data_IF_414527201100
#
_entry.id   IF_414527201100
#
_cell.length_a   1.000
_cell.length_b   1.000
_cell.length_c   1.000
_cell.angle_alpha   90.00
_cell.angle_beta   90.00
_cell.angle_gamma   90.00
#
_symmetry.space_group_name_H-M   'P 1'
#
loop_
_entity.id
_entity.type
_entity.pdbx_description
1 polymer ?
#
# COMPACT_ATOMS: atom_id res chain seq x y z
N UNK A 1 31.18 -19.77 71.16
CA UNK A 1 31.90 -21.17 70.12
C UNK A 1 30.50 -21.41 69.70
N UNK A 2 30.40 -20.97 68.25
CA UNK A 2 29.46 -21.92 67.61
C UNK A 2 27.98 -22.14 67.98
N UNK A 3 26.94 -21.78 67.00
CA UNK A 3 26.65 -21.63 65.77
C UNK A 3 25.89 -20.77 64.85
N UNK A 4 25.79 -19.99 64.31
CA UNK A 4 24.86 -19.45 63.37
C UNK A 4 24.30 -19.92 62.98
N UNK A 5 23.24 -20.35 61.88
CA UNK A 5 22.77 -21.23 60.86
C UNK A 5 22.69 -20.01 59.55
N UNK A 6 24.16 -20.42 58.54
CA UNK A 6 24.54 -19.57 57.46
C UNK A 6 22.65 -19.83 56.64
N UNK A 7 21.69 -18.68 56.28
CA UNK A 7 20.84 -19.01 55.74
C UNK A 7 21.43 -18.91 54.35
N UNK A 8 21.37 -19.60 53.66
CA UNK A 8 21.68 -19.87 51.96
C UNK A 8 21.32 -18.16 51.31
N UNK A 9 21.99 -18.11 50.55
CA UNK A 9 21.64 -17.61 49.49
C UNK A 9 21.44 -17.95 47.73
N UNK A 10 19.94 -17.69 47.79
CA UNK A 10 18.99 -18.14 46.47
C UNK A 10 19.67 -17.41 45.68
N UNK A 11 19.79 -17.89 44.42
CA UNK A 11 20.01 -17.39 43.32
C UNK A 11 19.20 -16.98 42.51
N UNK A 12 19.14 -15.62 41.97
CA UNK A 12 17.62 -14.70 41.62
C UNK A 12 17.11 -15.97 40.40
N UNK A 13 15.66 -15.87 39.88
CA UNK A 13 15.19 -16.56 39.24
C UNK A 13 15.68 -15.46 37.55
N UNK A 14 16.40 -16.41 36.56
CA UNK A 14 16.31 -16.31 35.59
C UNK A 14 14.97 -15.81 34.76
N UNK A 15 14.42 -14.52 34.96
CA UNK A 15 13.42 -14.46 34.47
C UNK A 15 13.96 -14.29 33.08
N UNK A 16 13.49 -16.13 32.26
CA UNK A 16 13.56 -16.18 30.89
C UNK A 16 12.81 -14.98 30.09
N UNK A 17 13.84 -14.65 29.27
CA UNK A 17 14.02 -13.92 27.90
C UNK A 17 12.39 -14.29 27.51
N UNK A 18 11.12 -13.25 27.51
CA UNK A 18 9.63 -13.45 26.97
C UNK A 18 10.45 -13.52 25.75
N UNK A 19 9.76 -14.55 24.95
CA UNK A 19 9.40 -14.65 23.51
C UNK A 19 9.23 -13.17 23.46
N UNK A 20 9.71 -12.24 22.07
CA UNK A 20 9.14 -11.25 21.85
C UNK A 20 7.84 -11.64 21.01
N UNK A 21 6.69 -12.03 20.88
CA UNK A 21 5.55 -12.65 20.33
C UNK A 21 6.29 -11.30 19.00
N UNK A 22 6.51 -12.05 17.95
CA UNK A 22 6.22 -11.65 16.35
C UNK A 22 4.87 -11.39 16.83
N UNK A 23 5.24 -9.77 16.35
CA UNK A 23 3.79 -9.12 16.24
C UNK A 23 3.47 -9.97 14.82
N UNK A 24 2.53 -10.76 15.00
CA UNK A 24 1.40 -11.39 13.39
C UNK A 24 1.02 -10.02 12.93
N UNK A 25 0.74 -9.18 13.45
CA UNK A 25 0.14 -8.01 12.74
C UNK A 25 0.95 -7.35 11.76
N UNK A 26 2.20 -7.61 11.29
CA UNK A 26 2.45 -7.04 10.14
C UNK A 26 2.03 -6.87 8.86
N UNK A 27 1.23 -8.26 8.59
CA UNK A 27 0.25 -8.41 7.34
C UNK A 27 -0.78 -7.50 6.92
N UNK A 28 -1.67 -7.37 8.15
CA UNK A 28 -2.63 -6.38 7.77
C UNK A 28 -2.58 -5.07 8.02
N UNK A 29 -1.23 -4.58 8.47
CA UNK A 29 -0.69 -3.07 8.36
C UNK A 29 -0.21 -2.75 7.18
N UNK A 30 0.26 -3.64 6.22
CA UNK A 30 0.83 -3.55 5.12
C UNK A 30 -0.26 -3.51 4.15
N UNK A 31 -0.88 -4.90 3.80
CA UNK A 31 -1.96 -4.49 3.43
C UNK A 31 -3.18 -3.53 3.54
N UNK A 32 -3.38 -3.12 4.46
CA UNK A 32 -4.18 -1.56 4.73
C UNK A 32 -3.94 -0.85 3.55
N UNK A 33 -2.23 -0.44 4.09
CA UNK A 33 -1.16 0.48 3.79
C UNK A 33 -0.93 0.65 2.01
N UNK A 34 -1.29 -0.66 1.35
CA UNK A 34 -1.01 -0.80 0.19
C UNK A 34 -2.73 -0.59 0.08
N UNK A 35 -3.71 -0.96 0.19
CA UNK A 35 -5.06 -0.61 -0.20
C UNK A 35 -5.69 1.32 -0.10
N UNK A 36 -4.85 1.69 0.89
CA UNK A 36 -4.93 3.16 1.02
C UNK A 36 -3.84 3.92 -0.09
N UNK A 37 -3.17 3.39 -0.67
CA UNK A 37 -2.49 3.37 -1.51
C UNK A 37 -2.94 3.39 -3.21
N UNK A 38 -3.48 2.75 -3.38
CA UNK A 38 -4.03 2.30 -4.28
C UNK A 38 -5.43 2.70 -4.45
N UNK A 39 -5.81 3.23 -3.67
CA UNK A 39 -7.52 3.79 -3.29
C UNK A 39 -6.40 5.72 -4.10
N UNK A 40 -5.58 6.24 -3.60
CA UNK A 40 -5.14 7.41 -3.99
C UNK A 40 -4.66 7.11 -5.10
N UNK A 41 -3.84 6.32 -5.67
CA UNK A 41 -3.88 6.42 -7.44
C UNK A 41 -4.97 6.13 -8.38
N UNK A 42 -5.75 5.80 -7.71
CA UNK A 42 -7.58 6.05 -8.11
C UNK A 42 -7.69 7.21 -8.37
N UNK A 43 -7.67 7.71 -7.50
CA UNK A 43 -8.46 9.09 -7.30
C UNK A 43 -7.43 9.92 -8.21
N UNK A 44 -6.10 10.17 -8.09
CA UNK A 44 -5.14 10.63 -8.46
C UNK A 44 -5.45 10.40 -10.29
N UNK A 45 -6.09 9.04 -10.72
CA UNK A 45 -6.23 8.94 -12.36
C UNK A 45 -7.70 9.52 -12.30
N UNK A 46 -7.84 9.51 -11.67
CA UNK A 46 -9.66 10.03 -12.02
C UNK A 46 -9.79 11.58 -11.86
N UNK A 47 -8.71 12.07 -11.54
CA UNK A 47 -8.25 13.68 -11.37
C UNK A 47 -7.63 13.81 -12.92
N UNK A 48 -6.57 13.03 -13.20
CA UNK A 48 -5.97 13.04 -14.69
C UNK A 48 -7.08 13.27 -15.68
N UNK A 49 -8.23 12.10 -15.82
CA UNK A 49 -8.76 12.06 -16.71
C UNK A 49 -9.92 13.40 -17.05
N UNK A 50 -10.14 13.68 -15.32
CA UNK A 50 -11.02 14.91 -15.85
C UNK A 50 -10.31 16.22 -16.45
N UNK A 51 -9.19 16.15 -15.89
CA UNK A 51 -8.04 17.36 -16.48
C UNK A 51 -7.94 17.59 -17.87
N UNK A 52 -7.56 16.24 -18.46
CA UNK A 52 -7.73 15.98 -19.95
C UNK A 52 -8.68 16.51 -20.78
N UNK A 53 -10.06 15.81 -20.24
CA UNK A 53 -11.42 16.05 -20.51
C UNK A 53 -11.63 18.30 -20.56
N UNK A 54 -11.30 18.29 -19.19
CA UNK A 54 -10.99 20.27 -19.13
C UNK A 54 -10.50 21.11 -20.24
N UNK A 55 -9.15 20.23 -20.42
CA UNK A 55 -8.12 20.93 -20.94
C UNK A 55 -8.55 20.75 -22.53
N UNK A 56 -9.38 19.87 -23.28
CA UNK A 56 -9.59 19.70 -24.40
C UNK A 56 -10.86 19.68 -24.79
N UNK A 57 -12.06 20.64 -23.21
CA UNK A 57 -13.41 21.77 -23.10
C UNK A 57 -12.42 22.82 -23.67
N UNK A 58 -11.65 23.37 -23.35
CA UNK A 58 -11.05 24.90 -23.06
C UNK A 58 -10.27 24.88 -24.26
N UNK A 59 -9.78 23.90 -24.99
CA UNK A 59 -9.12 23.71 -26.37
C UNK A 59 -10.60 24.33 -27.52
N UNK A 60 -11.16 23.43 -27.17
CA UNK A 60 -12.56 23.67 -28.21
C UNK A 60 -13.34 25.24 -27.86
N UNK A 61 -13.72 25.62 -26.90
CA UNK A 61 -13.80 27.12 -26.24
C UNK A 61 -12.89 27.94 -26.83
N UNK A 62 -11.77 27.68 -27.81
CA UNK A 62 -10.26 28.46 -28.57
C UNK A 62 -9.80 29.81 -26.58
N UNK A 63 -10.07 28.50 -25.68
CA UNK A 63 -9.36 29.39 -24.15
C UNK A 63 -8.17 28.89 -24.37
N UNK A 64 -7.32 27.60 -24.96
CA UNK A 64 -6.14 26.56 -25.18
C UNK A 64 -5.69 26.90 -26.31
N UNK A 65 -4.56 28.03 -26.84
CA UNK A 65 -4.44 27.76 -28.21
C UNK A 65 -3.03 26.49 -28.14
N UNK A 66 -2.65 26.01 -26.91
CA UNK A 66 -1.31 24.78 -27.24
C UNK A 66 -2.25 23.64 -26.75
N UNK A 67 -2.62 23.25 -28.89
CA UNK A 67 -3.38 21.74 -28.74
C UNK A 67 -1.77 21.09 -28.03
N UNK A 68 -0.56 21.00 -27.83
CA UNK A 68 0.45 20.34 -27.46
C UNK A 68 0.17 19.68 -25.66
N UNK A 69 -0.41 20.77 -24.94
CA UNK A 69 -0.67 20.36 -23.74
C UNK A 69 -2.21 19.35 -23.58
N UNK A 70 -3.02 19.57 -24.53
CA UNK A 70 -4.17 18.68 -24.75
C UNK A 70 -3.54 17.11 -24.99
N UNK A 71 -2.81 17.07 -26.07
CA UNK A 71 -2.72 15.81 -26.50
C UNK A 71 -1.14 15.57 -24.75
N UNK A 72 -0.51 16.19 -24.45
CA UNK A 72 0.32 15.52 -23.63
C UNK A 72 -0.26 14.81 -22.11
N UNK A 73 -1.60 15.94 -21.81
CA UNK A 73 -2.55 14.82 -20.97
C UNK A 73 -3.21 14.20 -21.48
N UNK A 74 -3.88 13.99 -22.62
CA UNK A 74 -4.72 12.97 -22.65
C UNK A 74 -3.51 11.10 -22.99
N UNK A 75 -2.44 11.68 -23.42
CA UNK A 75 -0.93 10.79 -23.35
C UNK A 75 -0.63 10.10 -21.97
N UNK A 76 -0.28 11.22 -20.96
CA UNK A 76 -0.57 10.78 -19.57
C UNK A 76 -1.61 9.84 -19.26
N UNK A 77 -2.89 10.62 -18.87
CA UNK A 77 -4.17 9.98 -18.76
C UNK A 77 -4.39 8.16 -19.53
N UNK A 78 -4.19 8.10 -20.50
CA UNK A 78 -4.26 7.04 -20.88
C UNK A 78 -2.78 5.95 -20.72
N UNK A 79 -1.53 5.81 -20.67
CA UNK A 79 -0.76 5.08 -20.12
C UNK A 79 -0.74 4.94 -18.44
N UNK A 80 -1.54 5.92 -17.57
CA UNK A 80 -1.68 5.92 -16.21
C UNK A 80 -2.98 4.76 -16.06
N UNK A 81 -3.91 4.94 -17.11
CA UNK A 81 -5.23 4.13 -17.03
C UNK A 81 -4.60 2.63 -17.52
N UNK A 82 -3.66 2.19 -18.86
CA UNK A 82 -3.23 1.05 -19.27
C UNK A 82 -2.41 0.22 -17.96
N UNK A 83 -1.28 1.72 -17.13
CA UNK A 83 -1.04 0.41 -16.21
C UNK A 83 -1.86 0.37 -15.05
N UNK A 84 -2.95 1.10 -14.49
CA UNK A 84 -4.03 0.64 -13.64
C UNK A 84 -5.08 -0.55 -13.69
N UNK A 85 -5.22 -0.69 -15.22
CA UNK A 85 -5.06 -1.77 -15.74
C UNK A 85 -4.23 -3.08 -15.48
N UNK A 86 -3.23 -3.47 -15.85
CA UNK A 86 -2.26 -4.36 -15.73
C UNK A 86 -2.42 -4.73 -14.20
N UNK A 87 -2.12 -3.37 -12.80
CA UNK A 87 -2.24 -3.81 -11.32
C UNK A 87 -3.50 -4.53 -11.06
N UNK A 88 -4.40 -3.91 -11.41
CA UNK A 88 -5.83 -4.72 -11.22
C UNK A 88 -6.17 -5.58 -12.01
N UNK A 89 -5.30 -6.41 -13.04
CA UNK A 89 -5.10 -7.67 -13.42
C UNK A 89 -4.67 -8.79 -12.30
N UNK A 90 -3.64 -8.07 -12.08
CA UNK A 90 -2.47 -8.83 -10.99
C UNK A 90 -3.13 -9.06 -9.92
N UNK A 91 -3.93 -8.10 -9.14
CA UNK A 91 -4.51 -7.92 -8.07
C UNK A 91 -5.00 -9.26 -8.20
N UNK A 92 -6.29 -9.16 -9.48
CA UNK A 92 -7.35 -10.91 -9.74
C UNK A 92 -6.48 -11.59 -10.04
N UNK A 93 -5.42 -11.82 -10.54
CA UNK A 93 -4.74 -12.63 -10.89
C UNK A 93 -4.20 -13.87 -9.19
N UNK A 94 -3.39 -12.36 -8.58
CA UNK A 94 -3.25 -13.08 -7.26
C UNK A 94 -3.87 -13.32 -6.20
N UNK A 95 -5.30 -12.66 -6.31
CA UNK A 95 -6.35 -13.50 -5.27
C UNK A 95 -6.99 -15.02 -5.68
N UNK A 96 -6.66 -15.36 -6.98
CA UNK A 96 -7.34 -15.99 -7.64
C UNK A 96 -6.54 -17.43 -7.19
N UNK A 97 -4.96 -17.06 -7.38
CA UNK A 97 -3.93 -18.35 -6.88
C UNK A 97 -3.57 -18.22 -5.53
N UNK A 98 -4.15 -17.74 -5.16
CA UNK A 98 -4.13 -17.72 -3.50
C UNK A 98 -5.31 -18.65 -3.11
N UNK A 99 -6.41 -18.47 -3.81
CA UNK A 99 -7.93 -19.11 -3.82
C UNK A 99 -7.93 -20.87 -4.04
N UNK A 100 -6.53 -20.56 -5.32
CA UNK A 100 -6.80 -22.31 -5.58
C UNK A 100 -5.54 -23.05 -4.78
N UNK A 101 -4.82 -22.49 -4.01
CA UNK A 101 -3.54 -23.17 -3.04
C UNK A 101 -4.62 -23.77 -1.56
N UNK A 102 -5.90 -23.03 -1.28
CA UNK A 102 -6.39 -23.11 -0.22
C UNK A 102 -7.47 -24.84 -0.26
N UNK A 103 -7.86 -25.35 -1.25
CA UNK A 103 -8.80 -26.09 -2.12
C UNK A 103 -7.72 -27.65 -1.46
#
# INVERSE_FOLDING_TARGET
MLLTPVSLLMPAPLQETRPVSSQTGGTDAVAQSFGNLLRQKLDELNNLQQQADALTQEYFAGKVEDVHQVMLALEEANLSLQLAMQVRNKAVEAYQEISRMQI
#
